data_IF_355958986280
#
_entry.id   IF_355958986280
#
_cell.length_a   1.000
_cell.length_b   1.000
_cell.length_c   1.000
_cell.angle_alpha   90.00
_cell.angle_beta   90.00
_cell.angle_gamma   90.00
#
_symmetry.space_group_name_H-M   'P 1'
#
loop_
_entity.id
_entity.type
_entity.pdbx_description
1 polymer ?
#
# COMPACT_ATOMS: atom_id res chain seq x y z
N UNK A 1 15.82 -4.10 16.93
CA UNK A 1 14.40 -2.92 16.07
C UNK A 1 13.04 -3.89 16.06
N UNK A 2 12.09 -3.59 15.49
CA UNK A 2 10.99 -4.71 15.83
C UNK A 2 10.53 -4.71 14.04
N UNK A 3 10.13 -5.88 14.46
CA UNK A 3 10.04 -6.09 12.51
C UNK A 3 8.57 -5.78 12.23
N UNK A 4 7.98 -4.87 12.89
CA UNK A 4 6.68 -4.21 12.34
C UNK A 4 7.61 -2.41 12.28
N UNK A 5 8.26 -2.39 13.13
CA UNK A 5 8.78 -0.89 12.75
C UNK A 5 9.79 -0.78 11.32
N UNK A 6 10.61 -2.22 11.53
CA UNK A 6 11.64 -2.18 10.30
C UNK A 6 10.59 -2.12 8.63
N UNK A 7 9.41 -2.57 9.13
CA UNK A 7 8.28 -2.75 7.33
C UNK A 7 7.98 -2.01 7.65
N UNK A 8 7.26 -0.85 8.47
CA UNK A 8 6.77 0.65 8.25
C UNK A 8 7.93 1.75 7.71
N UNK A 9 8.89 1.29 8.52
CA UNK A 9 10.08 2.20 7.93
C UNK A 9 10.57 2.08 6.72
N UNK A 10 10.76 0.63 5.85
CA UNK A 10 11.06 0.23 4.67
C UNK A 10 9.55 0.79 3.76
N UNK A 11 9.16 0.57 3.91
CA UNK A 11 8.00 1.31 3.26
C UNK A 11 7.63 3.01 2.91
N UNK A 12 7.76 3.51 4.65
CA UNK A 12 7.59 4.83 4.20
C UNK A 12 8.93 5.75 3.68
N UNK A 13 10.18 4.60 3.31
CA UNK A 13 11.35 4.99 2.46
C UNK A 13 11.48 4.59 1.37
N UNK A 14 10.32 3.52 0.49
CA UNK A 14 9.91 3.37 -0.74
C UNK A 14 9.11 4.76 -0.97
N UNK A 15 8.38 4.76 -0.76
CA UNK A 15 7.06 5.80 -1.25
C UNK A 15 7.43 7.15 -0.83
N UNK A 16 8.62 7.89 0.19
CA UNK A 16 9.10 8.82 0.11
C UNK A 16 8.25 10.20 -0.45
N UNK A 17 6.80 10.27 0.27
CA UNK A 17 6.17 11.30 0.47
C UNK A 17 5.87 12.06 1.48
N UNK A 18 5.72 13.16 1.41
CA UNK A 18 5.66 14.65 1.94
C UNK A 18 5.07 14.31 3.21
N UNK A 19 4.10 13.55 3.16
CA UNK A 19 2.63 13.28 4.50
C UNK A 19 1.95 12.30 3.77
N UNK A 20 1.56 11.43 4.93
CA UNK A 20 0.56 10.36 4.70
C UNK A 20 -0.74 10.97 5.65
N UNK A 21 -2.00 9.58 4.91
CA UNK A 21 -2.56 9.24 5.87
C UNK A 21 -2.81 7.97 6.04
N UNK A 22 -3.08 7.64 7.83
CA UNK A 22 -3.34 6.41 8.00
C UNK A 22 -4.58 6.24 8.61
N UNK A 23 -5.43 5.07 7.75
CA UNK A 23 -6.24 4.76 8.15
C UNK A 23 -6.53 3.43 9.40
N UNK A 24 -7.70 3.62 10.05
CA UNK A 24 -7.58 2.72 11.68
C UNK A 24 -8.79 2.02 10.86
N UNK A 25 -9.38 0.46 10.29
CA UNK A 25 -10.78 -0.03 10.30
C UNK A 25 -11.24 -0.93 11.37
N UNK A 26 -11.89 -0.29 12.05
CA UNK A 26 -12.69 -1.54 12.84
C UNK A 26 -13.66 -1.91 12.35
N UNK A 27 -14.31 -3.03 13.51
CA UNK A 27 -15.93 -3.61 13.35
C UNK A 27 -17.08 -2.48 13.34
N UNK A 28 -16.47 -1.04 13.84
CA UNK A 28 -17.64 -0.57 13.82
C UNK A 28 -17.22 0.96 12.24
N UNK A 29 -16.60 0.39 11.56
CA UNK A 29 -16.18 1.03 10.13
C UNK A 29 -14.72 2.04 10.99
N UNK A 30 -14.64 2.57 9.94
CA UNK A 30 -13.09 3.51 9.76
C UNK A 30 -13.24 4.51 10.86
N UNK A 31 -12.46 4.44 11.92
CA UNK A 31 -12.02 5.19 12.77
C UNK A 31 -11.34 6.89 12.66
N UNK A 32 -11.49 7.62 13.08
CA UNK A 32 -11.18 8.97 13.03
C UNK A 32 -9.61 8.77 12.60
N UNK A 33 -8.79 9.47 11.58
CA UNK A 33 -7.74 8.93 10.97
C UNK A 33 -6.56 9.79 11.41
N UNK A 34 -5.47 9.28 11.28
CA UNK A 34 -4.23 10.41 11.14
C UNK A 34 -3.89 11.29 9.86
N UNK A 35 -4.68 12.05 9.66
CA UNK A 35 -4.35 12.56 8.40
C UNK A 35 -3.24 13.60 8.06
N UNK A 36 -2.39 13.33 6.84
CA UNK A 36 -1.84 14.46 6.35
C UNK A 36 -0.15 14.92 7.96
N UNK A 37 -0.01 13.35 8.41
CA UNK A 37 1.15 13.72 9.26
C UNK A 37 2.44 12.98 8.40
N UNK A 38 3.68 13.46 8.94
CA UNK A 38 5.02 12.92 8.34
C UNK A 38 5.48 11.77 8.80
N UNK A 39 6.15 10.96 8.11
CA UNK A 39 7.06 9.65 8.31
C UNK A 39 7.15 9.30 9.73
N UNK A 40 7.42 10.85 10.32
CA UNK A 40 8.00 10.33 11.74
C UNK A 40 7.22 10.53 12.69
N UNK A 41 6.00 11.38 12.62
CA UNK A 41 4.66 11.09 13.24
C UNK A 41 4.48 9.46 13.21
N UNK A 42 4.38 8.98 12.16
CA UNK A 42 3.67 7.71 11.42
C UNK A 42 4.12 6.74 12.45
N UNK A 43 5.65 6.82 13.08
CA UNK A 43 6.81 5.57 13.60
C UNK A 43 6.19 6.16 14.76
N UNK A 44 6.25 7.36 15.47
CA UNK A 44 5.42 7.96 16.98
C UNK A 44 4.20 7.03 17.67
N UNK A 45 3.48 7.07 15.97
CA UNK A 45 2.27 6.10 16.51
C UNK A 45 2.36 4.48 16.27
N UNK A 46 3.37 3.77 16.20
CA UNK A 46 3.60 2.66 15.77
C UNK A 46 2.95 1.59 17.46
N UNK A 47 3.21 2.25 18.37
CA UNK A 47 2.82 1.67 19.79
C UNK A 47 0.95 1.30 19.84
N UNK A 48 0.47 2.51 19.24
CA UNK A 48 -0.52 2.86 19.43
C UNK A 48 -1.62 2.00 18.25
N UNK A 49 -0.89 2.05 16.93
CA UNK A 49 -1.84 1.38 16.09
C UNK A 49 -1.48 -0.09 16.27
N UNK A 50 -0.35 -0.94 16.86
CA UNK A 50 -0.34 -2.30 17.12
C UNK A 50 -1.22 -2.89 18.16
N UNK A 51 -1.87 -1.69 19.43
CA UNK A 51 -2.29 -2.24 20.08
C UNK A 51 -3.96 -2.40 19.38
N UNK A 52 -4.42 -1.40 18.54
CA UNK A 52 -5.24 -1.34 17.90
C UNK A 52 -5.51 -2.66 17.20
N UNK A 53 -4.33 -2.69 16.14
CA UNK A 53 -4.42 -4.11 15.63
C UNK A 53 -4.34 -5.31 16.46
N UNK A 54 -3.81 -5.73 17.25
CA UNK A 54 -4.03 -6.67 18.30
C UNK A 54 -5.64 -6.61 18.72
N UNK A 55 -6.15 -5.82 18.72
CA UNK A 55 -7.54 -5.89 19.05
C UNK A 55 -8.62 -5.79 17.63
N UNK A 56 -8.13 -6.38 16.77
CA UNK A 56 -8.77 -6.47 15.78
C UNK A 56 -8.84 -5.48 14.29
N UNK A 57 -8.29 -4.35 14.72
CA UNK A 57 -8.47 -3.16 13.66
C UNK A 57 -7.15 -3.67 12.22
N UNK A 58 -7.69 -3.23 11.18
CA UNK A 58 -6.88 -3.06 9.84
C UNK A 58 -6.06 -1.93 10.00
N UNK A 59 -4.98 -1.69 9.74
CA UNK A 59 -4.13 -0.98 9.16
C UNK A 59 -3.59 -0.45 8.21
N UNK A 60 -4.17 0.70 7.43
CA UNK A 60 -3.49 1.30 5.96
C UNK A 60 -3.31 2.63 6.42
N UNK A 61 -2.35 2.80 5.00
CA UNK A 61 -1.71 4.03 4.60
C UNK A 61 -1.94 4.66 3.31
N UNK A 62 -1.63 5.97 3.44
CA UNK A 62 -1.60 6.18 1.71
C UNK A 62 -0.99 7.46 1.77
N UNK A 63 -0.43 7.89 0.76
CA UNK A 63 0.20 9.45 0.75
C UNK A 63 -1.32 10.44 0.93
N UNK A 64 -0.95 11.29 1.25
CA UNK A 64 -2.08 12.10 1.72
C UNK A 64 -1.60 13.53 0.32
N UNK A 65 -2.90 13.41 0.40
CA UNK A 65 -3.41 14.77 -0.58
C UNK A 65 -2.97 14.33 -2.23
N UNK A 66 -2.89 15.09 -2.83
CA UNK A 66 -2.82 14.45 -4.29
C UNK A 66 -1.05 14.12 -4.26
N UNK A 67 -1.02 12.85 -5.37
CA UNK A 67 0.43 12.39 -5.02
C UNK A 67 1.12 11.64 -6.20
N UNK A 68 2.13 11.51 -6.64
CA UNK A 68 2.49 10.64 -7.64
C UNK A 68 2.45 8.79 -7.80
N UNK A 69 1.11 8.59 -6.58
CA UNK A 69 1.07 6.99 -6.64
C UNK A 69 0.24 6.13 -7.24
N UNK A 70 0.31 4.85 -7.72
CA UNK A 70 -1.37 4.32 -7.98
C UNK A 70 -0.68 3.30 -7.13
N UNK A 71 -1.84 2.71 -6.56
CA UNK A 71 -1.91 1.49 -5.64
C UNK A 71 -2.89 0.59 -6.78
N UNK A 72 -1.99 -0.61 -6.63
CA UNK A 72 -3.38 -1.60 -7.33
C UNK A 72 -3.35 -3.00 -6.09
N UNK A 73 -4.31 -3.27 -5.84
CA UNK A 73 -4.75 -4.17 -4.66
C UNK A 73 -5.07 -5.74 -5.75
N UNK A 74 -4.85 -6.43 -4.77
CA UNK A 74 -5.41 -8.48 -5.16
C UNK A 74 -4.98 -8.59 -6.32
N UNK A 75 -3.42 -8.55 -6.38
CA UNK A 75 -2.64 -9.02 -7.40
C UNK A 75 -2.24 -10.46 -7.29
N UNK A 76 -2.19 -10.93 -8.18
CA UNK A 76 -1.04 -12.25 -8.23
C UNK A 76 0.15 -12.71 -8.57
N UNK A 77 0.85 -13.28 -7.98
CA UNK A 77 2.25 -13.68 -9.05
C UNK A 77 2.40 -13.21 -10.45
N UNK A 78 1.34 -13.86 -11.31
CA UNK A 78 1.25 -13.88 -12.84
C UNK A 78 0.98 -12.41 -12.98
N UNK A 79 -0.03 -11.42 -12.40
CA UNK A 79 0.21 -10.51 -12.27
C UNK A 79 1.49 -9.34 -12.14
N UNK A 80 1.78 -9.98 -11.47
CA UNK A 80 3.55 -9.17 -11.08
C UNK A 80 4.42 -9.70 -12.09
N UNK A 81 4.41 -11.10 -12.40
CA UNK A 81 4.99 -10.98 -13.39
C UNK A 81 4.80 -10.04 -14.61
N UNK A 82 3.77 -10.11 -15.18
CA UNK A 82 3.33 -9.43 -15.97
C UNK A 82 4.05 -7.49 -15.88
N UNK A 83 3.31 -7.49 -14.49
CA UNK A 83 4.24 -5.86 -14.64
C UNK A 83 5.35 -5.66 -14.52
N UNK A 84 6.11 -6.38 -14.60
CA UNK A 84 7.23 -6.50 -14.66
C UNK A 84 8.06 -6.69 -16.29
N UNK A 85 7.23 -7.76 -16.80
CA UNK A 85 7.50 -7.53 -18.53
C UNK A 85 7.21 -6.47 -18.92
N UNK A 86 6.32 -5.88 -18.57
CA UNK A 86 6.00 -4.33 -19.21
C UNK A 86 6.67 -3.35 -18.53
N UNK A 87 7.76 -3.40 -17.96
CA UNK A 87 8.60 -2.80 -17.88
C UNK A 87 8.20 -1.89 -15.82
N UNK A 88 6.98 -2.36 -15.49
CA UNK A 88 6.41 -1.47 -14.15
C UNK A 88 6.98 -2.01 -13.08
N UNK A 89 8.27 -1.23 -12.27
CA UNK A 89 8.12 -2.02 -10.95
C UNK A 89 7.86 -1.80 -10.20
N UNK A 90 7.45 -1.92 -8.93
CA UNK A 90 6.25 -1.12 -7.86
C UNK A 90 7.67 -0.67 -6.62
N UNK A 91 7.69 0.76 -6.32
CA UNK A 91 8.54 1.54 -5.70
C UNK A 91 8.56 0.74 -4.19
N UNK A 92 6.94 0.24 -3.80
CA UNK A 92 6.54 -0.80 -2.57
C UNK A 92 5.82 -1.77 -2.84
N UNK A 93 6.32 -3.37 -2.34
CA UNK A 93 5.14 -4.31 -2.71
C UNK A 93 4.58 -4.93 -1.25
N UNK A 94 3.63 -5.22 -1.17
CA UNK A 94 3.17 -5.86 0.04
C UNK A 94 2.04 -7.14 -0.01
N UNK A 95 2.75 -7.85 0.51
CA UNK A 95 1.82 -9.32 0.70
C UNK A 95 0.67 -8.82 1.80
N UNK A 96 -0.82 -9.23 1.18
CA UNK A 96 -1.55 -8.90 1.66
C UNK A 96 -2.36 -9.87 2.26
N UNK A 97 -2.03 -11.16 1.87
CA UNK A 97 -2.44 -12.84 2.09
C UNK A 97 -1.53 -13.66 1.23
N UNK A 98 -1.95 -14.85 1.69
CA UNK A 98 -0.76 -15.60 0.76
C UNK A 98 -1.16 -15.95 -0.80
N UNK A 99 -0.16 -15.59 -1.79
CA UNK A 99 -0.05 -15.26 -2.78
C UNK A 99 -0.42 -14.30 -3.42
N UNK A 100 -1.20 -13.22 -2.46
CA UNK A 100 -2.22 -12.28 -3.06
C UNK A 100 -1.31 -10.91 -2.88
N UNK A 101 -1.17 -10.03 -3.51
CA UNK A 101 -0.10 -8.44 -3.53
C UNK A 101 -1.06 -7.34 -3.41
N UNK A 102 -0.53 -6.27 -2.99
CA UNK A 102 -0.43 -4.86 -3.26
C UNK A 102 0.98 -4.25 -3.65
N UNK A 103 0.34 -3.39 -4.80
CA UNK A 103 1.66 -2.97 -5.26
C UNK A 103 1.75 -1.49 -5.47
N UNK A 104 2.48 -0.45 -5.08
CA UNK A 104 2.70 0.77 -5.26
C UNK A 104 3.46 1.58 -6.41
N UNK A 105 3.04 1.61 -7.44
CA UNK A 105 3.68 2.09 -8.84
C UNK A 105 3.79 4.34 -8.70
N UNK A 106 5.27 4.19 -8.49
CA UNK A 106 5.30 5.67 -8.49
C UNK A 106 5.63 5.93 -10.21
N UNK A 107 5.01 7.25 -10.34
CA UNK A 107 4.75 8.03 -11.08
C UNK A 107 6.09 8.95 -11.61
N UNK A 108 6.28 9.88 -12.85
CA UNK A 108 7.44 10.64 -12.70
C UNK A 108 6.98 11.93 -11.96
N UNK A 109 5.52 12.50 -12.05
CA UNK A 109 5.19 13.86 -11.47
C UNK A 109 3.09 13.08 -11.34
N UNK A 110 2.81 14.04 -10.19
CA UNK A 110 1.90 14.23 -9.66
C UNK A 110 0.87 14.72 -10.81
N UNK A 111 -0.18 13.56 -11.16
CA UNK A 111 -1.43 13.59 -11.68
C UNK A 111 -2.81 14.24 -10.81
N UNK A 112 -3.64 15.26 -11.70
CA UNK A 112 -4.46 15.64 -11.00
C UNK A 112 -6.10 14.39 -10.55
N UNK A 113 -6.46 14.65 -9.76
CA UNK A 113 -7.53 13.37 -9.24
C UNK A 113 -7.77 12.48 -10.18
N UNK A 114 -8.44 13.38 -11.25
CA UNK A 114 -9.59 12.54 -12.14
C UNK A 114 -8.20 11.74 -13.02
N UNK A 115 -7.27 11.97 -13.66
CA UNK A 115 -5.76 11.63 -14.33
C UNK A 115 -5.59 10.27 -13.54
N UNK A 116 -5.02 10.31 -11.80
CA UNK A 116 -4.98 9.32 -11.12
C UNK A 116 -5.63 8.29 -11.14
N UNK A 117 -7.29 8.79 -10.83
CA UNK A 117 -7.85 7.77 -10.64
C UNK A 117 -8.18 6.99 -12.30
N UNK A 118 -8.05 7.15 -13.33
CA UNK A 118 -8.34 6.57 -14.44
C UNK A 118 -6.94 5.79 -14.55
N UNK A 119 -5.52 6.77 -14.59
CA UNK A 119 -4.22 5.93 -14.30
C UNK A 119 -4.50 4.38 -13.76
N UNK A 120 -5.51 4.44 -12.24
CA UNK A 120 -5.67 3.06 -11.19
C UNK A 120 -7.05 2.36 -12.44
N UNK A 121 -7.21 2.58 -12.66
CA UNK A 121 -8.45 2.14 -13.26
C UNK A 121 -8.10 1.62 -14.81
N UNK A 122 -7.31 1.71 -15.30
CA UNK A 122 -6.42 0.90 -16.68
C UNK A 122 -5.84 0.08 -15.94
N UNK A 123 -4.62 0.83 -15.16
CA UNK A 123 -3.93 -0.25 -14.72
C UNK A 123 -4.35 -1.79 -14.16
N UNK A 124 -5.49 -1.29 -12.76
CA UNK A 124 -6.35 -2.49 -12.90
C UNK A 124 -6.90 -3.48 -13.88
N UNK A 125 -7.28 -2.91 -14.85
CA UNK A 125 -7.73 -3.61 -15.98
C UNK A 125 -6.95 -4.19 -16.85
N UNK A 126 -5.76 -3.73 -16.95
CA UNK A 126 -4.67 -4.56 -17.16
C UNK A 126 -3.94 -5.40 -16.49
N UNK A 127 -3.81 -5.57 -15.34
CA UNK A 127 -3.13 -6.17 -14.51
C UNK A 127 -4.29 -7.28 -13.70
N UNK A 128 -5.22 -7.03 -13.74
CA UNK A 128 -6.73 -8.44 -13.34
C UNK A 128 -6.59 -7.65 -12.00
N UNK A 129 -6.42 -6.50 -11.53
CA UNK A 129 -6.49 -5.63 -10.22
C UNK A 129 -7.69 -5.76 -9.51
N UNK A 130 -8.07 -5.29 -8.30
CA UNK A 130 -9.30 -4.93 -7.89
C UNK A 130 -9.71 -3.63 -8.68
N UNK A 131 -11.07 -4.10 -9.19
CA UNK A 131 -11.40 -2.75 -10.05
C UNK A 131 -12.55 -1.75 -8.98
N UNK A 132 -12.76 -2.73 -7.63
CA UNK A 132 -13.11 -1.75 -6.89
C UNK A 132 -12.22 -0.52 -6.36
N UNK A 133 -10.88 -1.19 -6.00
CA UNK A 133 -9.78 -0.59 -5.69
C UNK A 133 -9.26 0.79 -6.52
N UNK A 134 -9.25 0.46 -7.58
CA UNK A 134 -9.04 1.70 -8.31
C UNK A 134 -8.77 2.66 -8.34
N UNK A 135 -8.72 3.63 -7.42
CA UNK A 135 -9.42 5.40 -7.29
C UNK A 135 -7.56 6.18 -6.71
N UNK A 136 -7.40 7.38 -7.30
CA UNK A 136 -6.42 8.44 -6.46
C UNK A 136 -6.53 8.15 -4.95
N UNK A 137 -7.09 7.73 -4.27
CA UNK A 137 -6.82 7.79 -2.39
C UNK A 137 -7.07 6.51 -2.16
N UNK A 138 -6.97 5.86 -2.69
CA UNK A 138 -6.93 4.40 -2.45
C UNK A 138 -6.21 4.25 -1.49
N UNK A 139 -6.61 3.69 -0.03
CA UNK A 139 -5.57 3.23 1.22
C UNK A 139 -4.78 1.61 1.01
N UNK A 140 -3.81 1.52 0.86
CA UNK A 140 -3.12 0.18 0.84
C UNK A 140 -3.01 -0.40 2.76
N UNK A 141 -2.74 -1.17 2.55
CA UNK A 141 -2.35 -2.33 3.96
C UNK A 141 -0.71 -1.98 4.28
N UNK A 142 -0.64 -1.18 5.60
CA UNK A 142 0.63 -0.64 6.10
C UNK A 142 1.16 -2.30 6.22
N UNK A 143 2.10 -2.02 6.13
CA UNK A 143 3.25 -3.64 6.50
C UNK A 143 3.18 -3.65 8.11
N UNK A 144 3.86 -5.58 8.21
CA UNK A 144 3.99 -5.43 9.49
C UNK A 144 3.05 -5.40 10.65
N UNK A 145 1.47 -5.31 10.01
CA UNK A 145 0.74 -6.22 11.19
C UNK A 145 -0.29 -6.52 10.41
N UNK A 146 -1.23 -7.64 11.17
CA UNK A 146 -2.04 -8.74 10.29
C UNK A 146 -2.73 -8.13 10.10
N UNK A 147 -3.21 -9.48 9.27
CA UNK A 147 -4.77 -9.30 8.55
C UNK A 147 -5.77 -9.83 9.33
N UNK A 148 -6.75 -8.81 9.85
CA UNK A 148 -7.50 -9.09 10.89
C UNK A 148 -9.11 -9.61 9.92
N UNK A 149 -9.02 -9.44 8.63
CA UNK A 149 -10.27 -9.94 8.16
C UNK A 149 -10.57 -11.41 8.77
N UNK A 150 -11.78 -11.75 8.97
CA UNK A 150 -12.82 -12.77 9.12
C UNK A 150 -11.89 -14.02 8.72
N UNK A 151 -12.31 -14.31 7.50
CA UNK A 151 -11.55 -15.23 6.77
C UNK A 151 -10.46 -15.62 7.19
N UNK A 152 -9.69 -14.58 7.47
CA UNK A 152 -7.92 -14.84 7.94
C UNK A 152 -7.77 -14.94 9.57
N UNK A 153 -8.45 -14.78 10.34
CA UNK A 153 -8.19 -14.42 12.05
C UNK A 153 -8.16 -16.23 12.78
N UNK A 154 -8.62 -17.18 11.59
CA UNK A 154 -8.52 -18.53 11.95
C UNK A 154 -7.88 -19.29 11.82
N UNK A 155 -6.66 -18.94 10.92
CA UNK A 155 -5.75 -20.07 10.30
C UNK A 155 -4.87 -19.49 9.96
N UNK A 156 -3.88 -18.80 10.22
CA UNK A 156 -2.90 -17.90 10.56
C UNK A 156 -2.75 -16.50 10.89
N UNK A 157 -1.29 -16.33 12.34
CA UNK A 157 -1.16 -15.17 12.37
C UNK A 157 0.32 -14.56 11.31
N UNK A 158 -0.20 -14.84 10.05
CA UNK A 158 0.54 -14.18 8.63
C UNK A 158 1.20 -12.65 9.49
N UNK A 159 2.59 -12.75 9.49
CA UNK A 159 3.69 -11.85 9.52
C UNK A 159 3.59 -11.75 7.98
N UNK A 160 3.28 -10.54 7.68
CA UNK A 160 3.28 -9.91 6.97
C UNK A 160 4.55 -9.95 5.48
N UNK A 161 5.44 -11.35 5.19
CA UNK A 161 6.55 -11.57 4.76
C UNK A 161 6.85 -10.41 3.86
N UNK A 162 7.71 -9.69 4.16
CA UNK A 162 8.09 -8.20 3.31
C UNK A 162 9.12 -9.12 2.06
N UNK A 163 9.20 -8.59 0.90
CA UNK A 163 9.60 -8.44 0.00
C UNK A 163 9.87 -6.89 -0.50
N UNK A 164 10.25 -5.95 0.28
CA UNK A 164 10.42 -4.21 -0.11
C UNK A 164 12.09 -5.06 -0.99
N UNK A 165 11.42 -5.07 -2.69
CA UNK A 165 12.12 -5.01 -3.52
C UNK A 165 12.75 -3.21 -3.41
N UNK A 166 13.82 -3.17 -2.67
CA UNK A 166 14.43 -1.52 -2.93
C UNK A 166 15.68 -2.31 -4.23
N UNK A 167 15.23 -1.81 -5.41
CA UNK A 167 15.59 -2.24 -6.38
C UNK A 167 15.57 -0.50 -6.77
N UNK A 168 17.10 0.18 -6.69
CA UNK A 168 17.62 1.47 -7.05
C UNK A 168 18.27 0.32 -9.07
N UNK A 169 16.98 0.87 -9.47
CA UNK A 169 16.81 0.63 -11.44
C UNK A 169 15.99 1.71 -11.86
N UNK A 170 16.15 2.67 -12.45
CA UNK A 170 16.11 3.29 -13.81
C UNK A 170 14.77 3.57 -13.68
N UNK A 171 14.45 5.04 -13.65
CA UNK A 171 13.16 5.64 -14.67
C UNK A 171 12.75 4.65 -15.77
N UNK A 172 11.47 4.22 -15.40
CA UNK A 172 10.98 4.53 -16.78
C UNK A 172 9.65 5.21 -16.63
N UNK A 173 9.50 6.37 -17.05
CA UNK A 173 8.16 6.90 -17.70
C UNK A 173 6.99 6.03 -17.94
N UNK A 174 6.12 6.21 -16.75
CA UNK A 174 4.98 5.72 -17.47
C UNK A 174 4.63 7.32 -18.83
N UNK A 175 4.65 6.62 -20.02
CA UNK A 175 4.32 7.49 -21.05
C UNK A 175 3.12 7.17 -21.46
N UNK A 176 2.20 7.58 -20.85
CA UNK A 176 0.76 7.11 -21.26
C UNK A 176 0.01 8.25 -22.18
N UNK A 177 -0.13 8.46 -22.70
CA UNK A 177 0.04 9.86 -23.98
C UNK A 177 0.86 10.39 -24.31
#
# INVERSE_FOLDING_TARGET
>A
MDKTESAVRNMLNAIEAPLYDVGVLSDRGMLPGLDGIPAAAVLDRLAQLKYRNAHGSQIYIRPSGEHRYTALDDLSEISLTKLAVDGFTPCALVETSAANFQAWLKHTRVFPKLLSTFAAQTLAARYVADPSAADWRRFGRMPGFTNCKPKYRCRFSFTCRKRAFCGSFMRSAIEIL
#
